data_IF_343090512598
#
_entry.id   IF_343090512598
#
_cell.length_a   1.000
_cell.length_b   1.000
_cell.length_c   1.000
_cell.angle_alpha   90.00
_cell.angle_beta   90.00
_cell.angle_gamma   90.00
#
_symmetry.space_group_name_H-M   'P 1'
#
loop_
_entity.id
_entity.type
_entity.pdbx_description
1 polymer ?
#
# COMPACT_ATOMS: atom_id res chain seq x y z
N UNK A 1 5.27 19.95 -4.65
CA UNK A 1 4.40 20.62 -5.30
C UNK A 1 3.16 19.25 -5.22
N UNK A 2 2.01 20.01 -4.61
CA UNK A 2 0.84 18.62 -4.84
C UNK A 2 0.19 18.48 -6.54
N UNK A 3 0.82 17.54 -6.80
CA UNK A 3 -0.67 16.83 -7.93
C UNK A 3 -1.29 15.79 -7.58
N UNK A 4 -2.37 16.75 -8.52
CA UNK A 4 -3.77 15.13 -8.92
C UNK A 4 -3.66 14.57 -9.40
N UNK A 5 -3.98 13.46 -8.94
CA UNK A 5 -3.35 11.86 -10.72
C UNK A 5 -4.63 11.41 -9.82
N UNK A 6 -4.80 9.88 -11.26
CA UNK A 6 -5.67 8.71 -11.10
C UNK A 6 -4.47 8.03 -11.55
N UNK A 7 -4.79 6.54 -11.30
CA UNK A 7 -4.06 5.50 -11.91
C UNK A 7 -4.82 4.82 -12.90
N UNK A 8 -4.05 4.69 -14.06
CA UNK A 8 -4.13 4.05 -14.93
C UNK A 8 -3.57 2.74 -15.07
N UNK A 9 -4.07 1.64 -15.60
CA UNK A 9 -3.31 0.19 -15.91
C UNK A 9 -2.40 0.78 -17.06
N UNK A 10 -1.20 0.19 -16.70
CA UNK A 10 -0.13 0.41 -17.96
C UNK A 10 -0.17 -0.29 -18.96
N UNK A 11 -0.46 -1.93 -18.50
CA UNK A 11 -1.08 -2.58 -20.35
C UNK A 11 0.61 -3.26 -20.45
N UNK A 12 1.50 -3.15 -19.18
CA UNK A 12 2.44 -3.73 -19.45
C UNK A 12 3.43 -4.28 -17.88
N UNK A 13 4.04 -4.68 -18.05
CA UNK A 13 4.85 -4.60 -16.68
C UNK A 13 6.07 -3.14 -16.54
N UNK A 14 5.95 -2.47 -15.44
CA UNK A 14 6.63 -1.71 -15.82
C UNK A 14 8.15 -1.85 -14.79
N UNK A 15 9.04 -1.91 -14.86
CA UNK A 15 10.30 -1.85 -14.75
C UNK A 15 11.31 -0.86 -14.23
N UNK A 16 10.91 0.05 -14.72
CA UNK A 16 11.57 1.63 -14.33
C UNK A 16 11.15 2.12 -13.20
N UNK A 17 12.34 2.65 -12.36
CA UNK A 17 12.15 3.08 -11.16
C UNK A 17 11.33 4.67 -10.86
N UNK A 18 10.25 3.74 -11.45
CA UNK A 18 8.88 5.57 -11.70
C UNK A 18 7.18 4.99 -10.16
N UNK A 19 6.96 6.41 -10.00
CA UNK A 19 5.47 5.91 -9.37
C UNK A 19 4.45 5.09 -9.83
N UNK A 20 4.34 4.17 -9.47
CA UNK A 20 3.51 2.85 -9.57
C UNK A 20 2.42 2.41 -8.86
N UNK A 21 1.46 1.55 -8.53
CA UNK A 21 0.80 1.37 -7.71
C UNK A 21 0.61 -0.54 -8.22
N UNK A 22 0.39 -1.67 -8.04
CA UNK A 22 0.25 -2.50 -8.18
C UNK A 22 1.98 -3.40 -8.92
N UNK A 23 1.50 -4.58 -9.76
CA UNK A 23 2.64 -5.30 -10.10
C UNK A 23 4.06 -5.28 -8.80
N UNK A 24 5.18 -6.00 -9.54
CA UNK A 24 6.53 -6.26 -8.47
C UNK A 24 6.97 -5.05 -8.35
N UNK A 25 7.70 -4.91 -6.99
CA UNK A 25 8.53 -3.34 -6.52
C UNK A 25 10.22 -3.83 -7.59
N UNK A 26 9.89 -2.74 -8.18
CA UNK A 26 11.48 -2.34 -8.90
C UNK A 26 12.24 -1.86 -7.59
N UNK A 27 12.97 -3.35 -7.20
CA UNK A 27 14.31 -2.58 -6.05
C UNK A 27 15.53 -2.13 -6.41
N UNK A 28 15.68 -1.15 -5.80
CA UNK A 28 17.28 -0.13 -6.01
C UNK A 28 18.11 -1.17 -5.41
N UNK A 29 17.69 -1.29 -4.06
CA UNK A 29 18.72 -2.30 -3.53
C UNK A 29 18.58 -3.89 -2.82
N UNK A 30 19.41 -4.41 -1.85
CA UNK A 30 18.25 -5.43 -1.50
C UNK A 30 17.02 -5.55 -1.18
N UNK A 31 16.56 -6.48 -1.84
CA UNK A 31 14.79 -6.34 -1.61
C UNK A 31 14.58 -6.81 0.06
N UNK A 32 13.89 -6.20 0.93
CA UNK A 32 13.81 -5.81 1.59
C UNK A 32 12.03 -6.01 2.19
N UNK A 33 11.42 -7.25 1.99
CA UNK A 33 9.98 -7.66 1.62
C UNK A 33 9.44 -7.37 3.10
N UNK A 34 8.66 -6.76 3.95
CA UNK A 34 8.23 -6.62 4.90
C UNK A 34 7.00 -7.64 5.65
N UNK A 35 6.73 -7.68 6.59
CA UNK A 35 6.35 -9.21 7.34
C UNK A 35 4.94 -8.46 8.10
N UNK A 36 3.95 -9.39 8.07
CA UNK A 36 2.77 -8.90 8.94
C UNK A 36 3.46 -9.58 10.02
N UNK A 37 2.88 -8.80 11.10
CA UNK A 37 3.61 -9.14 13.10
C UNK A 37 2.74 -9.82 13.34
N UNK A 38 1.42 -9.58 13.13
CA UNK A 38 0.58 -11.12 13.49
C UNK A 38 0.89 -12.28 13.14
N UNK A 39 0.85 -12.48 11.72
CA UNK A 39 1.09 -13.53 10.93
C UNK A 39 2.15 -14.10 10.23
N UNK A 40 3.26 -13.43 10.35
CA UNK A 40 4.77 -13.47 10.04
C UNK A 40 4.73 -14.10 8.53
N UNK A 41 3.74 -13.66 7.71
CA UNK A 41 3.26 -13.70 6.16
C UNK A 41 4.02 -12.19 5.21
N UNK A 42 4.60 -12.50 4.60
CA UNK A 42 5.17 -10.95 3.51
C UNK A 42 3.54 -10.46 3.37
N UNK A 43 3.50 -9.39 3.29
CA UNK A 43 2.52 -8.24 2.88
C UNK A 43 2.15 -8.05 1.66
N UNK A 44 1.18 -8.11 0.83
CA UNK A 44 1.24 -8.11 -0.37
C UNK A 44 1.32 -6.24 -0.54
N UNK A 45 1.93 -5.54 -1.64
CA UNK A 45 2.95 -5.00 -2.54
C UNK A 45 1.67 -3.91 -2.84
N UNK A 46 1.24 -2.48 -2.43
CA UNK A 46 0.66 -1.62 -2.72
C UNK A 46 1.21 -0.82 -4.04
N UNK A 47 2.43 -0.55 -3.92
CA UNK A 47 3.23 0.37 -4.91
C UNK A 47 4.13 1.42 -4.40
N UNK A 48 4.85 1.88 -5.62
CA UNK A 48 6.24 2.36 -5.40
C UNK A 48 6.02 3.71 -5.78
N UNK A 49 6.57 4.91 -5.18
CA UNK A 49 6.52 5.95 -4.84
C UNK A 49 8.07 6.69 -5.30
N UNK A 50 8.30 7.68 -6.20
CA UNK A 50 9.61 8.19 -6.47
C UNK A 50 9.58 9.34 -5.66
N UNK A 51 10.29 9.65 -5.01
CA UNK A 51 10.84 10.47 -3.98
C UNK A 51 11.58 11.75 -4.56
N UNK A 52 10.88 12.83 -4.74
CA UNK A 52 11.14 14.32 -4.90
C UNK A 52 12.07 15.05 -3.48
N UNK A 53 13.43 14.88 -2.96
CA UNK A 53 13.57 15.34 -2.31
C UNK A 53 15.01 16.44 -2.42
N UNK A 54 15.02 16.48 -3.78
CA UNK A 54 16.21 17.20 -4.19
C UNK A 54 17.62 17.06 -4.21
N UNK A 55 17.81 15.54 -4.15
CA UNK A 55 19.22 14.95 -3.99
C UNK A 55 19.38 15.06 -5.77
N UNK A 56 18.30 14.72 -6.21
CA UNK A 56 18.34 14.15 -7.71
C UNK A 56 18.93 12.85 -7.91
N UNK A 57 19.16 12.25 -6.73
CA UNK A 57 19.31 10.76 -6.66
C UNK A 57 18.14 10.07 -7.04
N UNK A 58 17.89 8.85 -7.44
CA UNK A 58 16.46 8.21 -7.64
C UNK A 58 16.54 7.48 -5.92
N UNK A 59 15.29 7.90 -5.34
CA UNK A 59 15.06 7.03 -4.59
C UNK A 59 13.43 6.52 -4.73
N UNK A 60 13.42 5.50 -4.20
CA UNK A 60 12.04 5.25 -4.11
C UNK A 60 11.20 4.90 -2.79
N UNK A 61 10.13 4.85 -2.15
CA UNK A 61 9.27 4.57 -1.14
C UNK A 61 8.18 3.21 -1.55
N UNK A 62 8.33 2.23 -0.95
CA UNK A 62 7.93 1.07 -1.26
C UNK A 62 6.34 0.71 -0.33
N UNK A 63 5.19 0.66 -1.08
CA UNK A 63 4.40 0.72 0.05
C UNK A 63 3.66 -0.74 0.31
N UNK A 64 3.23 -1.24 1.42
CA UNK A 64 3.11 -2.74 1.93
C UNK A 64 1.88 -2.85 3.02
N UNK A 65 1.09 -3.57 2.84
CA UNK A 65 -0.20 -3.48 3.93
C UNK A 65 -0.27 -5.05 3.79
N UNK A 66 -0.29 -5.54 4.76
CA UNK A 66 -1.37 -6.84 5.32
C UNK A 66 -2.77 -6.56 4.69
N UNK A 67 -2.81 -7.78 3.74
CA UNK A 67 -4.51 -8.25 3.32
C UNK A 67 -4.71 -9.95 3.55
N UNK A 68 -5.45 -10.43 3.84
CA UNK A 68 -5.72 -11.79 3.69
C UNK A 68 -6.57 -12.51 2.78
N UNK A 69 -7.55 -11.33 1.95
CA UNK A 69 -8.21 -11.65 0.92
C UNK A 69 -7.10 -11.90 -0.32
N UNK A 70 -5.96 -11.58 -0.82
CA UNK A 70 -4.93 -12.21 -1.62
C UNK A 70 -3.87 -13.57 -1.56
N UNK A 71 -3.96 -13.70 0.24
CA UNK A 71 -3.85 -15.04 -0.09
C UNK A 71 -4.16 -16.55 0.18
N UNK A 72 -5.88 -16.40 0.43
CA UNK A 72 -6.16 -17.63 0.55
C UNK A 72 -6.90 -17.75 -0.56
N UNK A 73 -7.02 -17.14 -2.18
CA UNK A 73 -7.35 -17.59 -3.16
C UNK A 73 -6.73 -18.49 -3.69
N UNK A 74 -5.07 -18.37 -3.22
CA UNK A 74 -4.07 -19.41 -3.76
C UNK A 74 -3.76 -21.17 -3.06
N UNK A 75 -4.48 -20.90 -1.89
CA UNK A 75 -4.15 -22.03 -1.18
C UNK A 75 -5.82 -22.68 -1.17
N UNK A 76 -6.85 -22.20 -1.71
CA UNK A 76 -8.15 -22.44 -2.08
C UNK A 76 -8.16 -23.68 -3.27
N UNK A 77 -7.23 -22.56 -4.59
CA UNK A 77 -7.52 -23.17 -5.90
C UNK A 77 -6.42 -24.52 -5.79
N UNK A 78 -5.50 -24.61 -4.62
CA UNK A 78 -4.41 -25.81 -4.77
C UNK A 78 -5.15 -27.10 -3.55
N UNK A 79 -6.06 -27.01 -2.56
CA UNK A 79 -7.02 -27.51 -2.50
C UNK A 79 -8.28 -28.31 -3.47
N UNK A 80 -7.84 -28.94 -4.34
CA UNK A 80 -8.73 -29.51 -5.26
C UNK A 80 -10.20 -30.51 -4.74
N UNK A 81 -10.63 -29.33 -5.35
CA UNK A 81 -12.47 -30.14 -5.98
C UNK A 81 -12.15 -31.50 -4.65
N UNK A 82 -12.94 -31.71 -3.77
CA UNK A 82 -13.60 -33.12 -2.91
C UNK A 82 -14.66 -32.13 -2.23
N UNK A 83 -15.63 -31.54 -2.14
CA UNK A 83 -16.55 -31.23 -1.16
C UNK A 83 -18.04 -31.95 -2.29
N UNK A 84 -18.37 -33.09 -1.64
CA UNK A 84 -19.87 -33.79 -2.01
C UNK A 84 -20.73 -32.89 -1.18
N UNK A 85 -21.88 -32.62 -1.79
CA UNK A 85 -22.94 -31.99 -0.99
C UNK A 85 -23.51 -32.47 -0.15
N UNK A 86 -23.32 -31.13 1.02
CA UNK A 86 -24.06 -31.10 2.19
C UNK A 86 -24.96 -29.72 2.37
N UNK A 87 -26.05 -30.43 2.07
CA UNK A 87 -27.08 -28.95 2.01
C UNK A 87 -27.02 -28.41 3.46
N UNK A 88 -26.39 -27.94 4.06
CA UNK A 88 -26.66 -27.01 5.32
C UNK A 88 -27.68 -25.60 5.39
N UNK A 89 -28.93 -25.53 5.32
CA UNK A 89 -29.44 -24.35 5.49
C UNK A 89 -29.43 -23.95 6.60
N UNK A 90 -28.32 -23.40 7.07
CA UNK A 90 -27.95 -22.55 8.31
C UNK A 90 -26.90 -22.24 8.21
N UNK A 91 -26.13 -21.26 7.29
CA UNK A 91 -25.01 -20.61 7.33
C UNK A 91 -25.65 -19.33 8.23
N UNK A 92 -25.69 -18.99 9.40
CA UNK A 92 -25.30 -17.94 10.14
C UNK A 92 -24.24 -17.16 9.67
N UNK A 93 -24.60 -15.78 8.91
CA UNK A 93 -23.70 -14.88 8.94
C UNK A 93 -22.64 -14.33 9.84
N UNK A 94 -21.76 -15.52 9.85
CA UNK A 94 -20.40 -15.31 10.10
C UNK A 94 -19.57 -14.03 9.78
N UNK A 95 -20.00 -12.65 10.13
CA UNK A 95 -18.98 -11.59 9.46
C UNK A 95 -17.66 -12.39 9.09
N UNK A 96 -17.06 -11.78 8.18
CA UNK A 96 -15.59 -11.75 7.80
C UNK A 96 -14.73 -11.54 8.94
N UNK A 97 -14.56 -12.23 9.46
CA UNK A 97 -13.58 -12.39 10.91
C UNK A 97 -12.16 -12.33 10.52
N UNK A 98 -11.53 -12.31 8.87
CA UNK A 98 -10.43 -12.58 7.86
C UNK A 98 -10.04 -10.97 7.66
N UNK A 99 -10.10 -9.85 8.61
CA UNK A 99 -9.95 -8.70 8.65
C UNK A 99 -8.92 -8.77 9.36
N UNK A 100 -7.88 -7.73 8.97
CA UNK A 100 -6.58 -7.50 9.44
C UNK A 100 -6.46 -6.12 10.96
N UNK A 101 -6.68 -6.43 11.93
CA UNK A 101 -6.66 -5.24 12.93
C UNK A 101 -6.09 -4.26 12.56
N UNK A 102 -5.37 -2.89 13.23
CA UNK A 102 -4.52 -2.13 13.41
C UNK A 102 -3.85 -1.89 11.65
N UNK A 103 -4.26 -2.54 10.69
CA UNK A 103 -3.49 -1.96 9.51
C UNK A 103 -3.63 -0.21 9.17
N UNK A 104 -4.40 0.33 9.68
CA UNK A 104 -4.70 1.84 10.13
C UNK A 104 -3.53 2.67 10.36
N UNK A 105 -2.85 1.92 11.71
CA UNK A 105 -1.85 2.63 12.37
C UNK A 105 -0.19 1.97 11.93
N UNK A 106 0.57 3.46 12.20
CA UNK A 106 1.43 3.73 10.93
C UNK A 106 2.56 2.62 11.70
N UNK A 107 3.06 2.18 12.79
CA UNK A 107 3.48 1.36 13.94
C UNK A 107 2.77 -0.02 14.20
N UNK A 108 1.66 -0.30 13.77
CA UNK A 108 1.30 -1.47 14.20
C UNK A 108 1.80 -2.49 13.93
N UNK A 109 2.42 -2.63 12.70
CA UNK A 109 3.14 -3.61 11.95
C UNK A 109 2.28 -4.54 11.07
N UNK A 110 0.93 -3.59 10.58
CA UNK A 110 0.52 -4.15 9.75
C UNK A 110 1.23 -3.68 8.64
N UNK A 111 0.90 -2.54 8.09
CA UNK A 111 1.77 -2.05 7.05
C UNK A 111 2.90 -1.62 7.08
N UNK A 112 3.85 -1.00 6.17
CA UNK A 112 5.20 -0.85 6.25
C UNK A 112 5.54 0.08 4.70
N UNK A 113 6.38 0.89 5.12
CA UNK A 113 7.02 2.13 3.72
C UNK A 113 8.54 1.50 4.33
N UNK A 114 8.84 1.58 2.88
CA UNK A 114 10.74 0.57 3.21
C UNK A 114 11.07 1.54 1.86
N UNK A 115 12.24 2.61 2.18
CA UNK A 115 12.93 3.84 1.36
C UNK A 115 14.28 2.78 0.92
N UNK A 116 14.35 3.33 -0.40
CA UNK A 116 15.34 2.82 -1.04
C UNK A 116 16.14 3.58 -1.90
N UNK A 117 17.24 4.24 -2.61
CA UNK A 117 18.71 3.80 -1.47
C UNK A 117 18.60 4.43 -0.38
N UNK A 118 19.41 3.65 0.81
CA UNK A 118 19.69 4.56 2.08
C UNK A 118 18.87 5.02 2.82
N UNK A 119 17.52 4.28 3.23
CA UNK A 119 16.39 4.47 3.48
C UNK A 119 17.01 3.34 5.26
N UNK A 120 16.12 3.65 6.12
CA UNK A 120 16.18 2.78 7.82
C UNK A 120 14.88 2.14 7.50
N UNK A 121 15.24 0.42 7.56
CA UNK A 121 13.92 -0.35 8.20
C UNK A 121 13.79 0.05 9.76
N UNK A 122 12.06 0.62 9.73
CA UNK A 122 11.88 0.71 11.16
C UNK A 122 11.48 -0.31 12.27
N UNK A 123 12.39 -0.38 13.13
CA UNK A 123 11.91 -1.31 14.24
C UNK A 123 11.54 -2.29 14.47
N UNK A 124 10.36 -1.97 14.32
CA UNK A 124 8.86 -2.63 14.23
C UNK A 124 8.44 -3.38 13.39
N UNK A 125 9.09 -3.18 12.54
CA UNK A 125 8.86 -4.12 10.91
C UNK A 125 10.25 -5.12 10.71
N UNK A 126 9.69 -6.37 10.17
CA UNK A 126 10.95 -7.61 10.39
C UNK A 126 10.62 -7.64 8.77
N UNK A 127 11.34 -7.77 7.88
CA UNK A 127 12.07 -8.00 6.35
C UNK A 127 12.36 -9.34 6.34
N UNK A 128 12.05 -10.03 5.15
CA UNK A 128 12.71 -10.61 4.49
C UNK A 128 13.34 -10.44 2.91
N UNK A 129 14.49 -11.38 2.55
CA UNK A 129 15.05 -10.90 0.92
C UNK A 129 14.45 -11.88 -0.16
N UNK A 130 13.13 -11.49 -0.07
CA UNK A 130 11.97 -11.89 -1.06
C UNK A 130 12.13 -11.26 -2.48
N UNK A 131 12.57 -11.53 -3.67
CA UNK A 131 12.17 -10.87 -5.20
C UNK A 131 10.72 -10.44 -5.29
N UNK A 132 10.11 -11.10 -5.67
CA UNK A 132 8.50 -11.00 -5.66
C UNK A 132 7.73 -12.16 -4.76
N UNK A 133 6.09 -11.62 -4.47
CA UNK A 133 5.12 -12.26 -3.98
C UNK A 133 4.27 -11.08 -4.72
N UNK A 134 3.05 -11.60 -4.26
CA UNK A 134 1.56 -10.88 -4.52
C UNK A 134 1.65 -9.85 -4.49
N UNK A 135 1.30 -8.89 -5.42
CA UNK A 135 0.58 -7.99 -5.76
C UNK A 135 -0.87 -7.64 -5.79
N UNK A 136 -1.35 -6.56 -4.93
CA UNK A 136 -3.05 -6.51 -5.21
C UNK A 136 -3.31 -6.53 -6.39
N UNK A 137 -3.14 -6.37 -7.69
CA UNK A 137 -3.37 -5.90 -9.09
C UNK A 137 -1.93 -5.60 -10.22
N UNK A 138 -2.26 -5.84 -10.99
CA UNK A 138 -1.00 -5.26 -12.33
C UNK A 138 -1.10 -3.93 -12.23
N UNK A 139 0.49 -3.43 -12.93
CA UNK A 139 1.21 -2.71 -12.74
C UNK A 139 -0.29 -0.92 -13.37
N UNK A 140 0.06 0.36 -12.63
CA UNK A 140 -0.83 1.28 -12.88
C UNK A 140 -0.34 2.84 -12.58
N UNK A 141 -0.19 3.03 -13.54
CA UNK A 141 0.72 4.55 -13.80
C UNK A 141 -0.23 5.77 -13.34
N UNK A 142 0.37 6.65 -12.25
CA UNK A 142 -0.44 7.65 -12.35
C UNK A 142 -0.58 8.93 -13.55
N UNK A 143 -1.41 9.13 -14.06
CA UNK A 143 -2.13 10.30 -14.77
C UNK A 143 -2.55 11.18 -14.29
N UNK A 144 -1.79 12.70 -14.57
CA UNK A 144 -2.16 14.30 -14.11
C UNK A 144 -3.80 14.29 -14.36
N UNK A 145 -4.23 14.54 -13.30
CA UNK A 145 -6.27 14.88 -13.31
C UNK A 145 -6.34 16.55 -13.25
N UNK A 146 -6.61 17.13 -14.77
CA UNK A 146 -6.76 18.47 -14.49
C UNK A 146 -8.35 18.27 -14.35
N UNK A 147 -8.34 19.15 -12.64
CA UNK A 147 -9.45 19.03 -11.90
C UNK A 147 -10.88 19.92 -13.38
N UNK A 148 -12.08 19.40 -13.71
CA UNK A 148 -12.84 20.22 -14.46
C UNK A 148 -13.90 19.99 -12.89
N UNK A 149 -13.98 21.39 -13.04
CA UNK A 149 -15.11 21.76 -12.47
C UNK A 149 -16.19 20.79 -11.28
N UNK A 150 -16.40 20.80 -10.10
CA UNK A 150 -17.03 20.10 -9.21
C UNK A 150 -16.42 18.81 -8.70
N UNK A 151 -15.34 17.92 -9.50
CA UNK A 151 -15.06 16.92 -8.64
C UNK A 151 -13.44 16.85 -7.85
N UNK A 152 -13.80 17.09 -6.59
CA UNK A 152 -12.70 17.18 -6.01
C UNK A 152 -11.73 15.98 -5.83
N UNK A 153 -10.47 15.32 -6.17
CA UNK A 153 -9.74 14.49 -6.25
C UNK A 153 -9.25 13.80 -4.65
N UNK A 154 -8.86 12.95 -4.32
CA UNK A 154 -8.83 12.09 -3.11
C UNK A 154 -7.18 11.64 -3.94
N UNK A 155 -6.83 11.01 -4.74
CA UNK A 155 -5.43 10.57 -5.02
C UNK A 155 -4.35 11.71 -5.68
N UNK A 156 -3.82 12.13 -4.77
CA UNK A 156 -2.80 12.97 -4.59
C UNK A 156 -0.99 12.32 -5.15
N UNK A 157 0.32 13.02 -5.46
CA UNK A 157 1.50 12.78 -5.00
C UNK A 157 2.02 14.25 -4.84
N UNK A 158 2.76 14.03 -3.70
CA UNK A 158 3.24 15.21 -2.90
C UNK A 158 2.12 15.98 -1.48
N UNK A 159 2.72 17.43 -1.31
CA UNK A 159 1.83 18.53 -0.84
C UNK A 159 1.71 18.20 0.13
N UNK A 160 0.46 19.08 0.51
CA UNK A 160 -0.06 18.72 2.19
C UNK A 160 -1.02 18.23 1.90
N UNK A 161 -1.72 17.16 3.03
CA UNK A 161 -2.67 16.31 3.09
C UNK A 161 -3.84 16.42 3.22
N UNK A 162 -4.94 16.08 2.40
CA UNK A 162 -6.10 16.47 1.86
C UNK A 162 -6.91 14.97 3.51
N UNK A 163 -7.00 15.56 4.53
CA UNK A 163 -7.45 14.35 5.74
C UNK A 163 -9.06 14.08 5.00
N UNK A 164 -9.52 12.92 5.24
CA UNK A 164 -10.78 12.26 5.50
C UNK A 164 -11.21 12.76 6.88
N UNK A 165 -10.39 12.71 7.79
CA UNK A 165 -11.06 12.67 9.17
C UNK A 165 -9.81 14.00 10.03
N UNK A 166 -10.27 13.63 10.88
CA UNK A 166 -9.12 14.93 12.01
C UNK A 166 -6.98 14.56 11.47
N UNK A 167 -6.50 15.67 11.38
CA UNK A 167 -5.49 15.11 10.93
C UNK A 167 -4.31 14.53 12.12
N UNK A 168 -3.72 13.32 11.48
CA UNK A 168 -3.04 12.60 12.12
C UNK A 168 -1.39 12.53 11.44
N UNK A 169 -0.90 13.26 11.36
CA UNK A 169 0.52 13.38 10.91
C UNK A 169 1.24 11.89 11.97
N UNK A 170 2.32 11.69 11.42
CA UNK A 170 3.35 10.84 12.04
C UNK A 170 3.84 11.63 12.92
N UNK A 171 3.66 12.47 12.94
CA UNK A 171 5.17 13.70 13.23
C UNK A 171 5.54 15.07 12.94
N UNK A 172 6.14 15.65 13.80
CA UNK A 172 6.48 17.07 12.94
C UNK A 172 7.97 16.88 11.72
N UNK A 173 6.97 17.85 10.73
CA UNK A 173 8.03 17.83 9.66
C UNK A 173 7.69 16.05 8.90
N UNK A 174 6.99 15.48 8.85
CA UNK A 174 6.80 14.64 7.99
C UNK A 174 6.05 15.04 6.59
N UNK A 175 6.24 14.44 5.57
CA UNK A 175 6.69 15.01 3.87
C UNK A 175 5.51 14.02 3.74
N UNK A 176 4.41 14.14 3.39
CA UNK A 176 3.17 13.64 2.57
C UNK A 176 3.82 12.96 0.92
N UNK A 177 4.21 11.93 0.74
CA UNK A 177 4.04 11.54 -0.73
C UNK A 177 3.42 11.06 -1.42
N UNK A 178 2.06 10.39 -1.00
CA UNK A 178 1.37 9.74 -1.98
C UNK A 178 0.28 9.53 -1.25
N UNK A 179 -1.31 10.17 -1.76
CA UNK A 179 -2.15 9.93 -1.06
C UNK A 179 -3.19 9.27 -1.76
N UNK A 180 -4.22 7.93 -1.37
CA UNK A 180 -4.41 7.07 -2.37
C UNK A 180 -6.31 7.12 -1.90
N UNK A 181 -6.89 6.38 -2.73
CA UNK A 181 -8.37 5.63 -2.24
C UNK A 181 -7.95 4.69 -2.79
N UNK A 182 -9.17 3.56 -1.97
CA UNK A 182 -9.51 2.38 -2.56
C UNK A 182 -9.80 1.57 -3.70
N UNK A 183 -9.10 2.36 -4.86
CA UNK A 183 -9.61 2.05 -6.31
C UNK A 183 -9.00 1.11 -6.98
N UNK A 184 -8.05 0.30 -6.37
CA UNK A 184 -6.98 -0.36 -6.61
C UNK A 184 -6.93 -1.75 -6.57
N UNK A 185 -7.55 -2.33 -5.76
CA UNK A 185 -8.37 -3.89 -5.23
C UNK A 185 -7.67 -3.92 -3.19
N UNK A 186 -7.08 -2.81 -2.88
CA UNK A 186 -6.68 -2.82 -1.49
C UNK A 186 -7.72 -2.35 -0.52
N UNK A 187 -8.22 -2.80 0.42
CA UNK A 187 -9.68 -2.27 1.41
C UNK A 187 -8.63 -1.26 2.26
N UNK A 188 -9.23 -0.06 2.53
CA UNK A 188 -9.25 1.06 3.46
C UNK A 188 -10.47 1.07 4.36
N UNK A 189 -11.44 0.60 3.84
CA UNK A 189 -12.20 0.58 5.17
C UNK A 189 -13.53 1.00 4.00
N UNK A 190 -14.69 2.01 4.72
CA UNK A 190 -15.93 2.41 3.89
C UNK A 190 -15.35 3.81 2.93
N UNK A 191 -15.08 3.80 1.96
CA UNK A 191 -14.29 4.87 1.01
C UNK A 191 -13.16 5.41 1.91
N UNK A 192 -12.10 4.64 2.04
CA UNK A 192 -11.25 4.73 3.09
C UNK A 192 -9.64 5.98 2.00
N UNK A 193 -9.27 6.44 2.64
CA UNK A 193 -8.29 7.28 2.42
C UNK A 193 -6.83 6.95 3.06
N UNK A 194 -5.71 6.77 2.32
CA UNK A 194 -4.52 5.74 3.03
C UNK A 194 -3.84 7.20 2.53
N UNK A 195 -2.54 7.68 3.35
CA UNK A 195 -1.54 8.69 2.81
C UNK A 195 -0.10 7.87 3.46
N UNK A 196 1.27 8.25 2.76
CA UNK A 196 2.44 7.26 2.51
C UNK A 196 3.05 8.96 3.07
N UNK A 197 4.00 8.65 4.05
CA UNK A 197 4.98 9.70 4.66
C UNK A 197 6.16 9.75 4.48
N UNK A 198 7.30 10.08 4.25
CA UNK A 198 8.73 10.40 4.45
C UNK A 198 8.74 11.08 5.32
N UNK A 199 9.72 10.38 6.55
CA UNK A 199 10.52 11.51 7.52
C UNK A 199 11.54 12.42 7.85
N UNK A 200 11.40 13.53 8.28
CA UNK A 200 12.31 15.03 7.79
C UNK A 200 13.63 14.60 7.40
N UNK A 201 14.19 13.62 8.40
CA UNK A 201 15.66 13.02 7.64
C UNK A 201 15.66 12.08 6.38
N UNK A 202 14.33 11.76 5.88
CA UNK A 202 14.28 11.12 4.31
C UNK A 202 14.65 9.43 4.78
N UNK A 203 14.94 9.37 5.69
CA UNK A 203 15.49 7.60 6.27
C UNK A 203 14.30 6.61 6.30
N UNK A 204 13.00 7.11 7.09
CA UNK A 204 11.74 6.14 7.06
C UNK A 204 10.50 6.75 6.23
N UNK A 205 10.11 5.51 6.20
CA UNK A 205 8.34 6.17 5.42
C UNK A 205 7.33 5.46 6.46
N UNK A 206 6.15 6.07 6.88
CA UNK A 206 5.14 5.33 7.58
C UNK A 206 3.56 5.59 6.41
N UNK A 207 2.84 4.89 6.39
CA UNK A 207 1.43 4.39 6.51
C UNK A 207 0.16 4.26 7.32
N UNK A 208 -0.53 5.20 6.80
CA UNK A 208 -1.60 4.78 7.51
C UNK A 208 -3.01 5.24 6.80
N UNK A 209 -4.24 5.22 7.34
CA UNK A 209 -5.58 5.30 6.76
C UNK A 209 -6.47 5.32 7.76
N UNK A 210 -7.83 6.46 6.89
CA UNK A 210 -8.79 6.85 7.99
C UNK A 210 -9.96 6.45 6.77
N UNK A 211 -10.97 5.52 7.34
CA UNK A 211 -12.24 5.67 6.70
C UNK A 211 -13.81 6.71 7.16
N UNK A 212 -14.69 6.30 6.69
CA UNK A 212 -16.02 6.79 7.42
C UNK A 212 -16.49 6.14 8.92
#
# INVERSE_FOLDING_TARGET
>A
MRRAVRYESAGRTVDEPVTKLGGDPVWLQEPQWPLSRSRDRPMPFIGQFRLDDGTGEIRLAYVFMSDENIFDLEDEEAAGEDKEDEEDEDRDDEADDNSVDGTFEPEGGENAVIIQPGGRVPSFIAVRGLRARPSFTEDHLPVDVVTADGQTPWEFLGGEPRWLQSPEPPGPGWRLVGQLSDGLGHNFGDAGIAYIFVSPDGLEGRFLWQCH
#
